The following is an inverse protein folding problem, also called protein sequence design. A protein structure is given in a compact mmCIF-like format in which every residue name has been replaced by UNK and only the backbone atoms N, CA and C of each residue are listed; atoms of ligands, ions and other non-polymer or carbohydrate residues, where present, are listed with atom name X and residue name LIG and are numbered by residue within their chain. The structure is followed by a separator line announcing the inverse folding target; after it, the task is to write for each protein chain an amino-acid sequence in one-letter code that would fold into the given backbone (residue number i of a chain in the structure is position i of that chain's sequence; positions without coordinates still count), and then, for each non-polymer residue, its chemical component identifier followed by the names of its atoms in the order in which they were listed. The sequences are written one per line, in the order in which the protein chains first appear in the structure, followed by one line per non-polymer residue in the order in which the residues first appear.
data_IF_835262805383
#
_entry.id   IF_835262805383
#
_cell.length_a   1.000
_cell.length_b   1.000
_cell.length_c   1.000
_cell.angle_alpha   90.00
_cell.angle_beta   90.00
_cell.angle_gamma   90.00
#
_symmetry.space_group_name_H-M   'P 1'
#
loop_
_entity.id
_entity.type
_entity.pdbx_description
1 polymer ?
#
# COMPACT_ATOMS: atom_id res chain seq x y z
N UNK A 1 -28.80 -16.31 -22.53
CA UNK A 1 -29.54 -15.22 -23.21
C UNK A 1 -28.76 -14.03 -23.09
N UNK A 2 -28.05 -13.80 -24.21
CA UNK A 2 -27.46 -13.14 -24.47
C UNK A 2 -27.98 -11.44 -24.72
N UNK A 3 -27.82 -10.60 -23.15
CA UNK A 3 -28.12 -9.20 -23.99
C UNK A 3 -28.07 -8.55 -24.85
N UNK A 4 -28.41 -8.54 -25.84
CA UNK A 4 -27.93 -7.76 -27.06
C UNK A 4 -27.59 -5.98 -26.80
N UNK A 5 -28.07 -5.59 -25.65
CA UNK A 5 -27.84 -4.29 -25.35
C UNK A 5 -26.84 -3.94 -23.99
N UNK A 6 -26.31 -5.22 -23.40
CA UNK A 6 -25.25 -4.81 -22.41
C UNK A 6 -25.92 -4.16 -21.06
N UNK A 7 -25.29 -4.44 -20.02
CA UNK A 7 -25.70 -3.86 -18.84
C UNK A 7 -25.33 -2.18 -18.56
N UNK A 8 -25.55 -1.77 -17.38
CA UNK A 8 -24.98 -0.14 -17.01
C UNK A 8 -23.12 -0.29 -17.16
N UNK A 9 -23.06 -1.56 -16.69
CA UNK A 9 -21.35 -1.41 -16.88
C UNK A 9 -20.74 -1.19 -18.47
N UNK A 10 -21.48 -1.65 -19.44
CA UNK A 10 -20.81 -1.69 -20.72
C UNK A 10 -21.77 -1.08 -21.53
N UNK A 11 -22.92 -0.37 -21.10
CA UNK A 11 -23.00 0.77 -22.29
C UNK A 11 -22.58 1.82 -21.47
N UNK A 12 -21.99 2.61 -22.66
CA UNK A 12 -21.29 4.09 -22.35
C UNK A 12 -21.50 5.20 -23.80
N UNK A 13 -21.68 5.78 -23.63
CA UNK A 13 -21.64 7.22 -24.88
C UNK A 13 -21.23 8.26 -23.65
N UNK A 14 -20.35 9.15 -24.81
CA UNK A 14 -19.92 10.19 -24.63
C UNK A 14 -18.52 10.37 -24.68
N UNK A 15 -17.53 11.57 -23.85
CA UNK A 15 -16.26 11.42 -23.92
C UNK A 15 -15.55 10.23 -22.88
N UNK A 16 -14.78 9.55 -24.00
CA UNK A 16 -14.34 8.90 -22.50
C UNK A 16 -12.88 9.16 -22.10
N UNK A 17 -12.97 9.10 -20.25
CA UNK A 17 -11.82 9.20 -19.73
C UNK A 17 -11.37 8.58 -19.07
N UNK A 18 -10.05 8.16 -18.71
CA UNK A 18 -9.66 7.29 -18.60
C UNK A 18 -8.90 8.12 -16.87
N UNK A 19 -9.43 8.14 -15.90
CA UNK A 19 -9.39 8.45 -14.25
C UNK A 19 -7.72 7.71 -13.70
N UNK A 20 -6.87 8.34 -13.26
CA UNK A 20 -5.27 8.00 -13.36
C UNK A 20 -5.45 8.58 -11.86
N UNK A 21 -4.00 7.92 -10.47
CA UNK A 21 -3.78 8.20 -9.84
C UNK A 21 -1.97 8.56 -9.79
N UNK A 22 -1.56 9.52 -9.35
CA UNK A 22 -0.01 9.34 -9.39
C UNK A 22 0.23 8.16 -7.85
N UNK A 23 1.44 7.70 -8.93
CA UNK A 23 1.88 6.35 -7.54
C UNK A 23 3.82 6.26 -7.74
N UNK A 24 4.17 5.59 -7.18
CA UNK A 24 5.65 5.65 -6.79
C UNK A 24 6.20 4.47 -7.87
N UNK A 25 7.64 4.40 -8.29
CA UNK A 25 8.49 3.50 -9.11
C UNK A 25 9.60 3.79 -8.20
N UNK A 26 10.30 2.46 -8.05
CA UNK A 26 12.33 2.57 -8.26
C UNK A 26 12.59 3.62 -9.26
N UNK A 27 13.73 4.28 -9.25
CA UNK A 27 14.32 5.01 -10.28
C UNK A 27 15.18 4.24 -10.94
N UNK A 28 14.56 4.39 -12.07
CA UNK A 28 15.11 3.77 -13.07
C UNK A 28 14.18 2.43 -13.29
N UNK A 29 13.39 2.11 -12.89
CA UNK A 29 12.16 0.76 -12.97
C UNK A 29 11.88 0.88 -15.00
N UNK A 30 12.13 -0.13 -15.34
CA UNK A 30 11.15 0.04 -16.89
C UNK A 30 9.65 0.71 -17.10
N UNK A 31 9.00 0.81 -15.71
CA UNK A 31 7.88 1.80 -15.50
C UNK A 31 7.65 3.41 -16.46
N UNK A 32 6.54 4.16 -16.91
CA UNK A 32 7.32 4.96 -17.79
C UNK A 32 6.81 6.20 -16.46
N UNK A 33 7.75 6.89 -16.48
CA UNK A 33 7.83 8.18 -15.94
C UNK A 33 6.58 9.09 -16.01
N UNK A 34 6.28 10.04 -14.93
CA UNK A 34 5.13 10.66 -15.13
C UNK A 34 5.24 11.89 -15.49
N UNK A 35 4.62 12.31 -16.74
CA UNK A 35 4.89 13.28 -17.74
C UNK A 35 5.38 14.28 -16.98
N UNK A 36 6.18 15.05 -17.59
CA UNK A 36 6.62 16.46 -16.76
C UNK A 36 5.68 18.18 -17.24
N UNK A 37 4.09 17.32 -18.06
CA UNK A 37 3.29 18.22 -17.68
C UNK A 37 2.02 18.25 -16.61
N UNK A 38 2.29 16.69 -15.92
CA UNK A 38 1.78 16.41 -14.88
C UNK A 38 2.59 17.12 -13.41
N UNK A 39 1.50 17.59 -12.33
CA UNK A 39 2.17 18.24 -11.58
C UNK A 39 1.73 17.38 -10.27
N UNK A 40 3.03 17.20 -9.40
CA UNK A 40 2.39 16.64 -7.83
C UNK A 40 3.42 17.52 -7.00
N UNK A 41 2.46 17.13 -5.94
CA UNK A 41 3.00 18.32 -4.28
C UNK A 41 4.51 18.26 -4.37
N UNK A 42 4.92 17.08 -4.10
CA UNK A 42 6.20 16.74 -3.48
C UNK A 42 7.29 16.28 -4.63
N UNK A 43 8.04 16.87 -4.15
CA UNK A 43 9.61 16.76 -5.18
C UNK A 43 9.51 14.91 -4.91
N UNK A 44 10.21 13.77 -6.18
CA UNK A 44 10.69 12.61 -6.17
C UNK A 44 12.36 12.60 -5.40
N UNK A 45 12.34 12.29 -4.19
CA UNK A 45 13.98 11.91 -3.68
C UNK A 45 14.09 10.45 -3.04
N UNK A 46 14.80 10.43 -2.55
CA UNK A 46 15.89 8.86 -1.77
C UNK A 46 15.64 7.88 -3.09
N UNK A 47 15.43 7.97 -4.34
CA UNK A 47 15.82 6.78 -5.34
C UNK A 47 14.02 6.07 -5.54
N UNK A 48 12.99 6.70 -5.61
CA UNK A 48 11.58 7.06 -5.86
C UNK A 48 11.53 7.66 -7.21
N UNK A 49 10.64 7.58 -7.95
CA UNK A 49 10.16 8.18 -8.88
C UNK A 49 8.84 8.41 -9.35
N UNK A 50 8.40 9.07 -9.69
CA UNK A 50 6.64 8.49 -10.03
C UNK A 50 6.03 8.32 -11.27
N UNK A 51 5.45 7.66 -11.26
CA UNK A 51 4.68 6.85 -12.14
C UNK A 51 3.11 6.91 -12.44
N UNK A 52 2.25 6.98 -13.33
CA UNK A 52 0.78 6.81 -13.40
C UNK A 52 0.39 5.35 -13.25
N UNK A 53 -0.71 5.32 -12.04
CA UNK A 53 -1.32 3.94 -12.19
C UNK A 53 -3.15 4.43 -11.95
N UNK A 54 -3.78 3.16 -12.47
CA UNK A 54 -4.96 3.08 -11.95
C UNK A 54 -5.78 3.39 -10.52
N UNK A 55 -6.51 3.93 -10.78
CA UNK A 55 -7.30 4.23 -9.56
C UNK A 55 -8.19 3.11 -8.61
N UNK A 56 -7.49 3.16 -7.32
CA UNK A 56 -7.45 2.13 -6.17
C UNK A 56 -9.43 2.22 -6.26
N UNK A 57 -9.81 1.15 -5.61
CA UNK A 57 -11.36 0.51 -5.10
C UNK A 57 -11.64 1.84 -4.57
N UNK A 58 -12.62 2.42 -4.77
CA UNK A 58 -13.33 3.46 -4.23
C UNK A 58 -14.54 4.39 -4.98
N UNK A 59 -15.00 5.43 -4.50
CA UNK A 59 -15.44 6.16 -5.12
C UNK A 59 -15.26 7.65 -6.28
N UNK A 60 -15.25 7.35 -7.34
CA UNK A 60 -15.70 8.34 -8.39
C UNK A 60 -16.72 9.42 -8.39
N UNK A 61 -16.40 10.37 -8.47
CA UNK A 61 -17.29 11.94 -8.02
C UNK A 61 -16.65 12.95 -9.04
N UNK A 62 -18.21 12.99 -10.17
CA UNK A 62 -18.03 14.04 -10.82
C UNK A 62 -18.89 15.29 -10.96
N UNK A 63 -18.62 16.33 -10.70
CA UNK A 63 -19.37 17.29 -10.97
C UNK A 63 -19.47 18.10 -12.43
N UNK A 64 -21.04 18.12 -12.88
CA UNK A 64 -20.98 18.67 -14.19
C UNK A 64 -21.65 20.33 -14.02
N UNK A 65 -20.72 21.08 -13.90
CA UNK A 65 -21.04 22.49 -13.57
C UNK A 65 -22.21 22.93 -14.21
N UNK A 66 -22.67 23.00 -15.58
CA UNK A 66 -23.43 23.87 -16.09
C UNK A 66 -24.56 22.94 -15.83
N UNK A 67 -24.89 21.87 -15.66
CA UNK A 67 -26.29 21.07 -14.97
C UNK A 67 -26.02 21.18 -13.72
N UNK A 68 -25.55 21.20 -12.77
CA UNK A 68 -25.48 21.32 -11.58
C UNK A 68 -25.80 19.78 -11.13
N UNK A 69 -25.13 18.71 -11.64
CA UNK A 69 -25.65 17.53 -11.48
C UNK A 69 -24.17 16.90 -11.36
N UNK A 70 -24.49 15.61 -10.63
CA UNK A 70 -23.37 14.49 -10.19
C UNK A 70 -23.57 13.48 -10.59
N UNK A 71 -22.59 13.10 -11.25
CA UNK A 71 -21.91 11.96 -12.11
C UNK A 71 -21.23 10.70 -10.62
N UNK A 72 -21.79 9.99 -10.83
CA UNK A 72 -21.32 9.02 -10.09
C UNK A 72 -20.30 7.87 -10.24
N UNK A 73 -19.53 7.09 -9.85
CA UNK A 73 -18.99 5.90 -10.40
C UNK A 73 -18.79 5.25 -9.36
N UNK A 74 -18.66 3.91 -8.97
CA UNK A 74 -17.62 3.17 -8.18
C UNK A 74 -16.32 2.54 -8.91
N UNK A 75 -15.10 2.94 -8.24
CA UNK A 75 -14.31 1.99 -9.36
C UNK A 75 -13.52 0.58 -8.32
N UNK A 76 -13.82 -0.42 -8.98
CA UNK A 76 -13.62 -1.69 -8.70
C UNK A 76 -11.88 -2.03 -8.46
N UNK A 77 -11.45 -2.75 -7.87
CA UNK A 77 -10.59 -3.76 -7.60
C UNK A 77 -9.72 -4.16 -8.90
N UNK A 78 -10.55 -4.28 -9.82
CA UNK A 78 -10.26 -5.05 -11.25
C UNK A 78 -9.82 -3.50 -12.16
N UNK A 79 -10.28 -2.81 -11.57
CA UNK A 79 -9.91 -0.87 -12.77
C UNK A 79 -10.95 -0.71 -13.47
N UNK A 80 -12.63 -1.42 -12.99
CA UNK A 80 -13.31 -1.16 -14.25
C UNK A 80 -14.13 -0.22 -13.39
N UNK A 81 -14.97 0.57 -14.03
CA UNK A 81 -16.50 1.65 -13.19
C UNK A 81 -17.92 1.12 -13.28
N UNK A 82 -18.53 1.55 -12.46
CA UNK A 82 -19.54 0.98 -11.86
C UNK A 82 -20.76 2.71 -12.28
N UNK A 83 -21.22 2.30 -13.10
CA UNK A 83 -22.06 3.87 -12.88
C UNK A 83 -22.92 4.21 -12.17
N UNK A 84 -22.82 4.91 -11.15
CA UNK A 84 -23.78 4.88 -9.28
C UNK A 84 -25.15 6.14 -10.23
N UNK A 85 -26.37 5.94 -9.45
CA UNK A 85 -27.51 7.16 -9.38
C UNK A 85 -26.83 8.33 -9.21
N UNK A 86 -27.80 9.25 -9.38
CA UNK A 86 -27.08 10.90 -8.25
C UNK A 86 -27.09 10.73 -7.13
N UNK A 87 -27.71 9.59 -6.42
CA UNK A 87 -27.09 9.89 -4.50
C UNK A 87 -26.03 9.33 -4.40
N UNK A 88 -25.32 8.51 -5.47
CA UNK A 88 -24.42 7.86 -4.93
C UNK A 88 -24.12 6.47 -4.06
N UNK A 89 -25.46 6.17 -4.21
CA UNK A 89 -25.72 4.59 -3.19
C UNK A 89 -24.92 3.41 -4.01
N UNK A 90 -23.76 3.00 -3.68
CA UNK A 90 -23.17 1.47 -4.24
C UNK A 90 -24.39 0.44 -3.80
N UNK A 91 -25.00 -0.64 -4.97
CA UNK A 91 -25.40 -1.56 -4.47
C UNK A 91 -24.65 -2.42 -3.66
N UNK A 92 -25.17 -2.91 -2.50
CA UNK A 92 -23.61 -3.57 -1.96
C UNK A 92 -23.17 -4.79 -2.71
N UNK A 93 -23.99 -5.32 -4.02
CA UNK A 93 -23.13 -6.37 -4.54
C UNK A 93 -22.13 -5.88 -5.78
N UNK A 94 -21.87 -4.48 -5.76
CA UNK A 94 -21.19 -3.97 -6.30
C UNK A 94 -19.53 -3.59 -5.66
N UNK A 95 -20.03 -3.32 -4.07
CA UNK A 95 -18.53 -3.31 -3.62
C UNK A 95 -18.20 -4.65 -3.18
N UNK A 96 -18.95 -5.52 -2.70
CA UNK A 96 -18.20 -7.16 -2.30
C UNK A 96 -17.50 -7.53 -3.72
N UNK A 97 -17.82 -6.48 -5.12
CA UNK A 97 -17.50 -7.61 -6.62
C UNK A 97 -17.67 -8.59 -6.87
N UNK A 98 -19.22 -9.05 -6.47
CA UNK A 98 -20.40 -9.79 -6.67
C UNK A 98 -20.65 -9.34 -8.09
N UNK A 99 -20.70 -7.96 -8.81
CA UNK A 99 -21.12 -7.67 -9.86
C UNK A 99 -20.09 -7.57 -11.20
N UNK A 100 -19.64 -8.25 -11.54
CA UNK A 100 -18.90 -7.96 -12.66
C UNK A 100 -19.11 -7.10 -13.78
N UNK A 101 -18.66 -6.76 -14.60
CA UNK A 101 -18.90 -6.78 -16.42
C UNK A 101 -19.69 -7.89 -17.26
N UNK A 102 -20.96 -7.56 -17.49
CA UNK A 102 -21.64 -8.56 -18.05
C UNK A 102 -21.30 -9.07 -19.59
N UNK A 103 -20.43 -8.30 -20.31
CA UNK A 103 -19.67 -8.58 -21.54
C UNK A 103 -18.28 -8.96 -21.38
N UNK A 104 -18.01 -10.41 -21.76
CA UNK A 104 -17.02 -11.12 -22.06
C UNK A 104 -16.26 -10.86 -23.10
N UNK A 105 -16.55 -9.95 -24.50
CA UNK A 105 -15.58 -9.62 -25.65
C UNK A 105 -14.88 -8.39 -25.13
N UNK A 106 -13.68 -8.62 -25.43
CA UNK A 106 -12.56 -8.12 -24.77
C UNK A 106 -12.40 -6.40 -25.24
N UNK A 107 -12.88 -5.78 -26.10
CA UNK A 107 -12.80 -4.84 -26.90
C UNK A 107 -14.31 -3.93 -26.15
N UNK A 108 -15.09 -4.82 -26.19
CA UNK A 108 -16.54 -4.21 -25.30
C UNK A 108 -16.70 -3.65 -23.74
N UNK A 109 -16.04 -5.17 -23.43
CA UNK A 109 -15.17 -5.15 -21.82
C UNK A 109 -14.17 -4.01 -21.44
N UNK A 110 -13.51 -3.79 -22.28
CA UNK A 110 -12.64 -2.46 -22.22
C UNK A 110 -13.02 -0.86 -21.73
N UNK A 111 -14.77 -1.19 -22.35
CA UNK A 111 -15.36 -0.02 -22.33
C UNK A 111 -15.56 0.21 -20.26
N UNK A 112 -15.64 -0.62 -19.70
CA UNK A 112 -16.12 -0.89 -18.57
C UNK A 112 -14.84 -0.04 -17.72
N UNK A 113 -13.55 0.12 -18.26
CA UNK A 113 -12.46 0.45 -17.49
C UNK A 113 -12.72 2.08 -17.97
N UNK A 114 -13.69 2.61 -18.54
CA UNK A 114 -13.43 4.13 -19.01
C UNK A 114 -14.83 4.61 -18.24
N UNK A 115 -14.34 6.05 -17.56
CA UNK A 115 -15.62 6.80 -17.45
C UNK A 115 -16.31 7.95 -18.14
N UNK A 116 -17.48 8.27 -18.85
CA UNK A 116 -17.63 8.91 -19.79
C UNK A 116 -18.32 10.12 -19.39
N UNK A 117 -18.12 11.25 -20.40
CA UNK A 117 -18.97 13.16 -20.25
C UNK A 117 -19.63 12.74 -21.25
N UNK A 118 -20.88 13.19 -20.42
CA UNK A 118 -21.70 13.59 -22.00
C UNK A 118 -21.40 14.39 -22.90
N UNK A 119 -21.65 14.43 -23.98
CA UNK A 119 -21.08 14.79 -25.04
C UNK A 119 -22.65 15.80 -25.66
N UNK A 120 -22.61 16.52 -25.81
CA UNK A 120 -23.62 17.77 -26.40
C UNK A 120 -23.53 17.79 -27.82
N UNK A 121 -24.79 18.43 -28.44
CA UNK A 121 -24.80 18.10 -29.89
C UNK A 121 -23.98 19.49 -30.36
N UNK A 122 -23.24 19.69 -31.69
CA UNK A 122 -22.73 20.65 -32.53
C UNK A 122 -23.44 21.89 -31.91
N UNK A 123 -22.74 23.39 -31.36
CA UNK A 123 -22.67 24.20 -31.03
C UNK A 123 -23.20 24.85 -29.80
N UNK A 124 -23.71 23.33 -29.01
CA UNK A 124 -23.85 23.76 -27.31
C UNK A 124 -22.49 23.41 -26.86
N UNK A 125 -21.94 24.00 -26.07
CA UNK A 125 -20.99 24.03 -25.13
C UNK A 125 -20.32 22.89 -24.33
N UNK A 126 -19.69 22.21 -23.96
CA UNK A 126 -20.50 21.04 -22.67
C UNK A 126 -19.86 21.35 -21.90
N UNK A 127 -18.99 22.42 -21.32
CA UNK A 127 -18.94 23.01 -19.95
C UNK A 127 -17.26 22.07 -19.07
N UNK A 128 -17.45 22.32 -18.35
CA UNK A 128 -16.47 22.10 -17.30
C UNK A 128 -16.90 20.77 -16.25
N UNK A 129 -16.47 19.63 -15.97
CA UNK A 129 -16.19 18.74 -15.16
C UNK A 129 -15.21 19.20 -13.90
N UNK A 130 -15.59 18.47 -12.90
CA UNK A 130 -14.76 18.47 -11.92
C UNK A 130 -14.67 17.49 -11.25
N UNK A 131 -13.63 16.37 -11.19
CA UNK A 131 -13.03 15.03 -10.61
C UNK A 131 -13.16 15.08 -9.28
N UNK A 132 -13.23 14.00 -7.82
CA UNK A 132 -12.87 13.42 -7.41
C UNK A 132 -12.77 12.78 -6.87
N UNK A 133 -11.72 11.67 -6.59
CA UNK A 133 -12.00 10.21 -5.46
C UNK A 133 -11.43 10.52 -4.26
N UNK A 134 -12.59 9.05 -3.56
CA UNK A 134 -12.74 9.16 -2.67
C UNK A 134 -12.36 7.50 -2.29
N UNK A 135 -11.80 7.25 -1.78
CA UNK A 135 -11.50 5.37 -0.95
C UNK A 135 -13.08 5.29 -0.22
N UNK A 136 -13.54 5.92 0.42
CA UNK A 136 -14.65 5.94 1.37
C UNK A 136 -15.72 7.00 0.59
N UNK A 137 -16.98 6.20 0.91
CA UNK A 137 -18.25 6.91 0.55
C UNK A 137 -18.45 8.78 1.04
N UNK A 138 -18.84 9.71 0.34
CA UNK A 138 -19.18 11.10 1.16
C UNK A 138 -20.19 10.56 1.56
N UNK A 139 -20.45 11.64 2.65
CA UNK A 139 -21.59 11.94 3.26
C UNK A 139 -21.82 13.03 2.77
N UNK A 140 -23.96 13.16 2.43
CA UNK A 140 -24.52 14.26 2.26
C UNK A 140 -23.84 15.68 2.45
N UNK A 141 -23.13 15.64 3.89
CA UNK A 141 -22.77 17.20 4.38
C UNK A 141 -21.55 17.12 3.67
N UNK A 142 -20.56 16.36 3.46
CA UNK A 142 -19.37 16.22 2.52
C UNK A 142 -19.73 16.60 1.17
N UNK A 143 -20.49 16.17 0.70
CA UNK A 143 -21.18 15.84 -1.13
C UNK A 143 -21.98 17.46 -1.24
N UNK A 144 -22.71 17.93 -0.25
CA UNK A 144 -22.87 19.73 -0.46
C UNK A 144 -21.80 20.95 -0.63
N UNK A 145 -20.86 20.05 -0.24
CA UNK A 145 -19.84 21.30 0.36
C UNK A 145 -19.06 21.40 -1.10
N UNK A 146 -18.91 20.64 -1.48
CA UNK A 146 -18.32 20.21 -2.86
C UNK A 146 -18.81 21.11 -3.81
N UNK A 147 -20.72 21.40 -3.96
CA UNK A 147 -21.25 22.06 -4.60
C UNK A 147 -20.79 23.89 -4.50
N UNK A 148 -20.31 23.86 -3.70
CA UNK A 148 -19.38 25.31 -3.51
C UNK A 148 -18.37 25.33 -4.49
N UNK A 149 -18.61 26.46 -5.01
CA UNK A 149 -17.53 26.75 -6.45
C UNK A 149 -16.09 26.93 -6.09
N UNK A 150 -15.91 28.15 -4.42
CA UNK A 150 -14.50 28.20 -3.72
C UNK A 150 -14.40 26.86 -2.82
N UNK A 151 -14.49 26.05 -2.24
CA UNK A 151 -13.96 24.54 -1.79
C UNK A 151 -14.20 23.89 -3.01
N UNK A 152 -15.28 23.77 -4.09
CA UNK A 152 -14.72 22.26 -5.25
C UNK A 152 -13.39 23.07 -5.54
N UNK A 153 -13.03 24.23 -6.20
CA UNK A 153 -11.55 24.57 -6.80
C UNK A 153 -10.69 24.49 -6.19
N UNK A 154 -10.58 23.71 -4.76
CA UNK A 154 -9.24 23.57 -3.80
C UNK A 154 -9.20 22.44 -3.91
N UNK A 155 -10.39 21.28 -4.30
CA UNK A 155 -10.12 19.72 -3.52
C UNK A 155 -10.32 18.66 -4.70
N UNK A 156 -10.98 19.04 -6.10
CA UNK A 156 -11.49 18.78 -7.38
C UNK A 156 -10.73 19.27 -8.38
N UNK A 157 -10.26 17.87 -9.19
CA UNK A 157 -9.33 18.37 -10.24
C UNK A 157 -10.35 18.77 -11.46
N UNK A 158 -10.09 19.96 -11.89
CA UNK A 158 -10.88 20.48 -12.80
C UNK A 158 -10.69 20.26 -14.30
N UNK A 159 -11.60 19.65 -15.29
CA UNK A 159 -11.28 19.59 -16.27
C UNK A 159 -12.11 19.95 -17.66
N UNK A 160 -11.93 21.19 -18.44
CA UNK A 160 -12.60 21.91 -19.29
C UNK A 160 -12.90 21.02 -20.68
N UNK A 161 -13.98 20.56 -20.80
CA UNK A 161 -14.01 19.48 -21.86
C UNK A 161 -14.13 20.56 -23.11
N UNK A 162 -14.52 21.71 -23.29
CA UNK A 162 -14.43 22.44 -24.66
C UNK A 162 -13.14 23.26 -25.00
N UNK A 163 -12.39 23.02 -23.75
CA UNK A 163 -10.95 23.14 -24.41
C UNK A 163 -10.04 22.11 -24.62
N UNK A 164 -10.47 20.81 -24.02
CA UNK A 164 -10.00 19.86 -24.66
C UNK A 164 -10.55 18.97 -25.50
N UNK A 165 -11.47 19.22 -26.11
CA UNK A 165 -12.00 19.10 -27.45
C UNK A 165 -11.05 19.94 -29.00
N UNK A 166 -11.34 21.31 -28.64
CA UNK A 166 -10.04 21.84 -29.24
C UNK A 166 -9.22 21.75 -29.80
N UNK A 167 -8.22 20.88 -28.26
CA UNK A 167 -6.41 21.58 -28.61
C UNK A 167 -6.09 20.30 -28.00
N UNK A 168 -6.37 19.03 -27.34
CA UNK A 168 -5.93 17.43 -26.37
C UNK A 168 -5.38 18.43 -25.07
N UNK A 169 -5.26 19.41 -24.53
CA UNK A 169 -4.30 20.31 -23.51
C UNK A 169 -5.81 20.61 -22.30
N UNK A 170 -5.06 19.89 -21.25
CA UNK A 170 -6.03 19.92 -20.10
C UNK A 170 -4.70 20.14 -18.81
N UNK A 171 -5.44 20.73 -17.77
CA UNK A 171 -5.26 20.47 -16.33
C UNK A 171 -5.08 18.97 -15.86
N UNK A 172 -4.12 18.59 -15.41
CA UNK A 172 -3.06 17.27 -15.21
C UNK A 172 -4.28 16.11 -16.41
N UNK A 173 -4.13 16.82 -17.47
CA UNK A 173 -4.74 15.28 -18.30
C UNK A 173 -3.49 15.54 -19.78
N UNK A 174 -3.59 13.76 -20.03
CA UNK A 174 -2.76 13.52 -21.65
C UNK A 174 -3.86 13.07 -22.43
N UNK A 175 -3.18 12.87 -23.81
CA UNK A 175 -4.34 12.50 -24.53
C UNK A 175 -4.00 11.16 -24.73
N UNK A 176 -5.53 10.21 -24.70
CA UNK A 176 -5.34 8.76 -24.60
C UNK A 176 -4.36 8.31 -25.64
N UNK A 177 -3.75 8.72 -26.32
CA UNK A 177 -2.61 8.02 -27.22
C UNK A 177 -1.31 7.31 -26.42
N UNK A 178 -0.98 8.45 -25.42
CA UNK A 178 -0.12 8.50 -24.60
C UNK A 178 -0.25 7.02 -23.51
N UNK A 179 -1.52 6.22 -23.16
CA UNK A 179 -1.72 5.30 -22.63
C UNK A 179 -0.61 4.35 -22.25
N UNK A 180 0.22 3.43 -23.51
CA UNK A 180 1.30 3.30 -22.62
C UNK A 180 2.57 3.46 -22.27
N UNK A 181 2.81 4.67 -22.54
CA UNK A 181 3.59 5.78 -22.40
C UNK A 181 3.72 6.57 -20.86
N UNK A 182 2.48 6.51 -20.21
CA UNK A 182 1.93 7.07 -19.31
C UNK A 182 1.77 6.03 -18.26
N UNK A 183 0.70 5.18 -18.38
CA UNK A 183 -0.07 4.07 -17.37
C UNK A 183 0.75 2.97 -17.00
N UNK A 184 1.18 2.51 -15.89
CA UNK A 184 1.92 1.93 -15.39
C UNK A 184 1.40 -0.09 -16.25
N UNK A 185 -0.12 0.26 -15.80
CA UNK A 185 -0.45 -1.60 -16.08
C UNK A 185 -0.85 -1.88 -17.66
N UNK A 186 -0.75 -0.21 -18.36
CA UNK A 186 -0.74 -0.87 -19.58
C UNK A 186 0.61 -0.62 -20.36
N UNK A 187 1.65 -0.58 -19.54
CA UNK A 187 2.92 -0.46 -20.39
C UNK A 187 3.68 -1.84 -20.57
N UNK A 188 4.69 -2.17 -21.43
CA UNK A 188 5.31 -3.26 -21.74
C UNK A 188 6.14 -3.33 -20.70
N UNK A 189 6.74 -2.10 -20.27
CA UNK A 189 7.26 -2.11 -18.55
C UNK A 189 7.44 -3.25 -17.55
N UNK A 190 5.99 -2.99 -18.03
CA UNK A 190 5.29 -3.52 -16.33
C UNK A 190 6.15 -5.52 -15.99
N UNK A 191 6.38 -5.68 -17.49
CA UNK A 191 6.75 -7.36 -17.23
C UNK A 191 7.96 -7.33 -16.99
N UNK A 192 8.67 -6.17 -16.67
CA UNK A 192 10.39 -6.08 -16.17
C UNK A 192 10.48 -5.14 -14.56
N UNK A 193 9.62 -4.65 -14.40
CA UNK A 193 9.19 -3.88 -13.40
C UNK A 193 9.60 -4.66 -12.19
N UNK A 194 10.09 -4.28 -10.79
CA UNK A 194 10.36 -4.81 -9.71
C UNK A 194 8.68 -4.78 -8.87
N UNK A 195 7.98 -3.19 -9.27
CA UNK A 195 6.69 -2.83 -8.77
C UNK A 195 5.62 -4.25 -8.16
N UNK A 196 5.31 -5.02 -8.94
CA UNK A 196 4.73 -6.70 -8.34
C UNK A 196 5.48 -7.38 -7.25
N UNK A 197 6.81 -6.69 -6.56
CA UNK A 197 7.36 -7.35 -5.51
C UNK A 197 7.16 -6.73 -4.29
N UNK A 198 6.63 -5.62 -4.73
CA UNK A 198 6.44 -4.68 -3.48
C UNK A 198 4.89 -3.51 -3.25
N UNK A 199 4.74 -3.49 -4.11
CA UNK A 199 3.51 -2.42 -4.31
C UNK A 199 2.12 -3.74 -3.48
N UNK A 200 1.59 -2.58 -2.61
CA UNK A 200 0.28 -2.65 -1.52
C UNK A 200 -0.79 -2.55 -2.67
N UNK A 201 -0.64 -1.91 -3.30
CA UNK A 201 -2.04 -1.67 -4.23
C UNK A 201 -1.49 -2.64 -5.44
N UNK A 202 -3.35 -3.56 -5.56
CA UNK A 202 -2.98 -4.40 -6.55
C UNK A 202 -2.93 -4.38 -7.91
N UNK A 203 -2.13 -4.76 -8.74
CA UNK A 203 -2.55 -4.13 -10.26
C UNK A 203 -3.02 -5.44 -10.49
N UNK A 204 -4.05 -4.52 -11.79
CA UNK A 204 -5.30 -5.19 -12.62
C UNK A 204 -4.21 -5.52 -13.76
N UNK A 205 -4.96 -7.38 -13.83
CA UNK A 205 -4.79 -8.05 -14.65
C UNK A 205 -4.66 -7.66 -15.91
N UNK A 206 -3.41 -7.31 -16.59
CA UNK A 206 -3.53 -6.27 -18.19
C UNK A 206 -3.15 -7.61 -18.80
N UNK A 207 -3.75 -8.12 -20.48
CA UNK A 207 -3.38 -8.99 -21.25
C UNK A 207 -2.62 -8.28 -21.90
N UNK A 208 -1.67 -8.82 -22.79
CA UNK A 208 -0.99 -7.91 -24.32
C UNK A 208 -1.90 -7.33 -25.06
N UNK A 209 -3.54 -7.63 -24.54
CA UNK A 209 -4.25 -6.94 -26.13
C UNK A 209 -4.60 -5.76 -24.94
N UNK A 210 -4.89 -5.49 -24.10
CA UNK A 210 -5.72 -5.03 -23.24
C UNK A 210 -5.63 -3.59 -23.56
N UNK A 211 -4.27 -3.01 -23.35
CA UNK A 211 -3.83 -1.38 -23.88
C UNK A 211 -4.67 -1.07 -25.38
N UNK A 212 -4.32 -2.03 -26.13
CA UNK A 212 -5.02 -1.27 -27.76
C UNK A 212 -6.66 -2.04 -27.35
N UNK A 213 -6.74 -3.21 -27.03
CA UNK A 213 -8.85 -2.89 -26.74
C UNK A 213 -8.93 -1.95 -25.68
N UNK A 214 -8.67 -1.25 -25.09
CA UNK A 214 -8.78 0.24 -23.98
C UNK A 214 -9.16 1.23 -25.09
N UNK A 215 -7.74 1.66 -25.90
CA UNK A 215 -7.42 2.63 -26.97
C UNK A 215 -8.60 2.43 -28.34
N UNK A 216 -9.12 0.94 -28.77
CA UNK A 216 -9.98 1.07 -29.39
C UNK A 216 -11.27 1.01 -28.96
N UNK A 217 -11.68 0.71 -27.82
CA UNK A 217 -13.06 1.25 -26.83
C UNK A 217 -13.14 2.74 -26.72
N UNK A 218 -11.88 3.72 -26.64
CA UNK A 218 -12.15 4.95 -26.09
C UNK A 218 -12.30 5.93 -27.69
N UNK A 219 -11.80 5.23 -28.69
CA UNK A 219 -11.98 5.45 -30.53
C UNK A 219 -13.39 5.33 -30.30
N UNK A 220 -13.96 4.14 -30.32
CA UNK A 220 -15.87 3.77 -31.02
C UNK A 220 -16.66 5.09 -29.91
N UNK A 221 -15.87 5.14 -28.45
CA UNK A 221 -16.92 6.43 -27.86
C UNK A 221 -17.09 7.80 -28.59
N UNK A 222 -15.34 7.72 -28.70
CA UNK A 222 -15.52 9.36 -29.06
C UNK A 222 -13.45 9.31 -29.61
N UNK A 223 -13.95 9.17 -30.82
CA UNK A 223 -12.75 8.97 -31.78
C UNK A 223 -11.70 10.50 -32.01
N UNK A 224 -10.27 9.83 -31.23
CA UNK A 224 -9.42 10.58 -31.32
C UNK A 224 -9.97 11.41 -29.83
N UNK A 225 -10.43 11.92 -29.04
CA UNK A 225 -10.74 12.68 -28.27
C UNK A 225 -10.48 12.22 -26.82
N UNK A 226 -10.01 11.12 -26.69
CA UNK A 226 -10.15 10.18 -25.03
C UNK A 226 -9.04 10.96 -24.59
N UNK A 227 -9.36 10.97 -22.99
CA UNK A 227 -8.44 11.88 -22.09
C UNK A 227 -8.17 10.60 -21.02
N UNK A 228 -6.38 10.48 -20.47
CA UNK A 228 -5.99 10.67 -19.45
C UNK A 228 -6.05 11.35 -18.46
N UNK A 229 -6.97 11.22 -17.14
CA UNK A 229 -6.95 12.28 -16.13
C UNK A 229 -6.08 11.81 -15.12
N UNK A 230 -4.73 12.28 -14.23
CA UNK A 230 -4.73 12.37 -13.08
C UNK A 230 -5.75 13.04 -11.96
N UNK A 231 -5.80 12.21 -11.05
CA UNK A 231 -6.58 12.77 -9.83
C UNK A 231 -5.84 12.36 -8.65
N UNK A 232 -6.00 13.08 -7.48
CA UNK A 232 -4.79 12.79 -6.48
C UNK A 232 -5.35 11.64 -5.64
N UNK A 233 -4.54 10.86 -5.12
CA UNK A 233 -4.17 9.98 -4.16
C UNK A 233 -2.87 10.08 -3.07
N UNK A 234 -3.11 11.04 -1.72
CA UNK A 234 -1.77 11.24 -1.39
C UNK A 234 -1.70 9.85 -0.14
N UNK A 235 -2.96 9.11 0.11
CA UNK A 235 -2.89 7.88 1.16
C UNK A 235 -2.00 6.80 0.48
N UNK A 236 -2.45 6.52 -1.00
CA UNK A 236 -1.88 5.70 -2.04
C UNK A 236 -0.76 5.97 -2.22
N UNK A 237 -0.08 7.36 -2.31
CA UNK A 237 1.46 7.41 -3.07
C UNK A 237 2.32 7.05 -1.29
N UNK A 238 1.57 7.53 -0.45
CA UNK A 238 2.20 7.88 1.21
C UNK A 238 2.46 6.20 1.49
N UNK A 239 1.62 5.26 0.85
CA UNK A 239 1.61 4.10 1.18
C UNK A 239 2.41 3.35 0.64
N UNK A 240 2.42 3.35 -0.76
CA UNK A 240 3.40 2.94 -1.85
C UNK A 240 4.97 3.55 -1.29
N UNK A 241 5.46 4.54 -0.92
CA UNK A 241 6.43 4.81 -0.44
C UNK A 241 7.40 4.16 0.34
N UNK A 242 6.34 3.83 1.83
CA UNK A 242 6.66 3.06 3.27
C UNK A 242 6.89 1.51 2.31
N UNK A 243 6.36 1.06 1.42
CA UNK A 243 6.25 -0.57 1.00
C UNK A 243 7.77 -0.63 0.48
N UNK A 244 7.93 0.65 -0.83
CA UNK A 244 9.20 0.59 -1.56
C UNK A 244 10.59 1.17 -0.07
N UNK A 245 10.30 1.72 0.69
CA UNK A 245 11.30 2.01 1.61
C UNK A 245 11.68 0.35 2.31
N UNK A 246 10.63 -0.23 2.66
CA UNK A 246 10.61 -1.55 3.40
C UNK A 246 11.30 -2.77 2.12
N UNK A 247 10.62 -2.36 1.03
CA UNK A 247 11.21 -3.74 -0.20
C UNK A 247 13.05 -3.06 -0.22
N UNK A 248 13.26 -2.16 -0.47
CA UNK A 248 14.70 -2.17 -0.25
C UNK A 248 15.27 -2.40 0.15
N UNK A 249 15.07 -2.20 1.59
CA UNK A 249 15.60 -2.61 2.60
C UNK A 249 15.91 -4.05 3.15
N UNK A 250 14.93 -4.76 2.59
CA UNK A 250 14.95 -5.89 2.61
C UNK A 250 15.85 -6.95 1.43
N UNK A 251 16.03 -5.88 0.37
CA UNK A 251 16.96 -6.13 -1.08
C UNK A 251 17.96 -5.64 -0.93
N UNK A 252 18.33 -4.92 -0.09
CA UNK A 252 19.81 -4.31 0.46
C UNK A 252 20.60 -5.25 1.48
N UNK A 253 19.84 -5.86 2.15
CA UNK A 253 20.64 -7.30 3.39
C UNK A 253 20.27 -8.34 2.42
N UNK A 254 19.36 -8.71 1.53
CA UNK A 254 19.10 -10.09 1.32
C UNK A 254 20.67 -10.23 -0.38
N UNK A 255 21.01 -9.18 -0.34
CA UNK A 255 22.04 -9.20 -1.91
C UNK A 255 23.07 -8.98 -1.59
N UNK A 256 23.83 -8.76 -0.35
CA UNK A 256 24.73 -8.44 0.74
C UNK A 256 24.87 -10.03 1.37
N UNK A 257 25.61 -11.12 0.79
CA UNK A 257 26.00 -12.36 1.49
C UNK A 257 26.44 -11.95 2.79
N UNK A 258 27.14 -11.18 3.45
CA UNK A 258 27.82 -10.80 4.67
C UNK A 258 27.13 -10.75 5.37
N UNK A 259 26.46 -9.60 4.87
CA UNK A 259 25.08 -8.99 6.05
C UNK A 259 24.12 -9.75 5.93
N UNK A 260 23.19 -10.61 4.69
CA UNK A 260 22.39 -11.80 4.99
C UNK A 260 22.57 -12.92 6.24
N UNK A 261 23.63 -13.34 5.50
CA UNK A 261 24.75 -14.44 6.73
C UNK A 261 24.21 -13.81 7.87
N UNK A 262 25.62 -13.03 8.28
CA UNK A 262 25.61 -12.32 9.50
C UNK A 262 24.54 -11.85 10.13
N UNK A 263 23.30 -11.52 9.88
CA UNK A 263 22.52 -10.97 10.48
C UNK A 263 21.05 -12.35 10.67
N UNK A 264 21.04 -13.11 10.11
CA UNK A 264 20.79 -14.76 10.40
C UNK A 264 21.36 -14.73 11.29
N UNK A 265 22.74 -14.66 11.38
CA UNK A 265 23.57 -15.91 12.69
C UNK A 265 23.15 -14.90 13.65
N UNK A 266 23.33 -13.77 14.02
CA UNK A 266 22.97 -12.97 14.91
C UNK A 266 21.95 -12.97 15.54
N UNK A 267 20.82 -13.13 14.88
CA UNK A 267 19.54 -13.58 15.15
C UNK A 267 18.58 -14.24 15.83
N UNK A 268 19.24 -15.80 15.42
CA UNK A 268 19.28 -17.58 15.59
C UNK A 268 20.10 -16.72 17.20
N UNK A 269 21.47 -16.58 16.86
CA UNK A 269 22.18 -16.50 18.17
C UNK A 269 21.16 -15.79 19.67
N UNK A 270 20.59 -14.44 19.39
CA UNK A 270 20.05 -14.04 19.84
C UNK A 270 18.46 -14.75 20.69
N UNK A 271 18.10 -15.08 19.80
CA UNK A 271 16.77 -15.83 19.87
C UNK A 271 17.21 -17.62 20.71
N UNK A 272 18.23 -18.03 20.59
CA UNK A 272 18.50 -19.30 21.02
C UNK A 272 18.92 -18.48 22.26
N UNK A 273 19.52 -17.71 22.61
CA UNK A 273 19.97 -17.57 23.54
C UNK A 273 19.24 -16.93 24.91
N UNK A 274 17.95 -16.19 24.00
CA UNK A 274 16.51 -16.22 24.80
C UNK A 274 16.27 -16.86 25.13
N UNK A 275 15.71 -17.98 24.53
CA UNK A 275 15.05 -19.21 24.53
C UNK A 275 15.47 -20.08 25.87
N UNK A 276 16.56 -19.70 25.58
CA UNK A 276 17.45 -21.23 26.94
C UNK A 276 17.41 -20.35 28.03
N UNK A 277 17.92 -18.88 28.35
CA UNK A 277 17.69 -18.36 29.13
C UNK A 277 16.69 -18.55 30.01
N UNK A 278 14.88 -17.95 29.12
CA UNK A 278 13.69 -18.19 29.52
C UNK A 278 13.55 -19.50 30.03
N UNK A 279 13.83 -20.83 29.61
CA UNK A 279 14.13 -22.09 29.83
C UNK A 279 14.96 -22.24 31.26
N UNK A 280 15.79 -21.46 31.60
CA UNK A 280 16.49 -21.83 33.15
C UNK A 280 16.06 -20.48 34.16
N UNK A 281 15.02 -19.61 33.52
CA UNK A 281 14.15 -19.09 34.67
C UNK A 281 13.31 -19.62 34.90
N UNK A 282 12.48 -19.90 34.28
CA UNK A 282 11.20 -20.99 34.49
C UNK A 282 11.95 -22.30 35.61
N UNK A 283 12.68 -23.09 34.63
CA UNK A 283 13.41 -24.04 35.95
C UNK A 283 13.73 -23.69 37.04
N UNK A 284 14.41 -22.68 37.34
CA UNK A 284 14.41 -22.19 38.85
C UNK A 284 13.48 -21.91 39.32
N UNK A 285 12.59 -20.85 39.18
CA UNK A 285 11.23 -20.65 39.32
C UNK A 285 10.74 -21.90 40.14
N UNK A 286 10.50 -22.75 39.13
CA UNK A 286 9.50 -24.29 39.21
C UNK A 286 10.27 -25.20 41.01
N UNK A 287 11.84 -24.93 40.84
CA UNK A 287 12.56 -25.51 41.55
C UNK A 287 12.42 -24.19 42.98
N UNK A 288 12.21 -23.32 43.13
CA UNK A 288 12.45 -22.30 44.14
C UNK A 288 11.24 -22.29 44.88
N UNK A 289 9.63 -22.67 44.32
CA UNK A 289 8.46 -22.76 44.57
C UNK A 289 8.40 -24.09 45.32
N UNK A 290 8.88 -25.04 44.82
CA UNK A 290 8.62 -26.11 45.19
C UNK A 290 9.43 -26.34 46.20
N UNK A 291 10.58 -25.72 46.87
CA UNK A 291 11.24 -25.89 48.05
C UNK A 291 10.53 -25.29 49.04
N UNK A 292 10.14 -23.91 48.77
CA UNK A 292 9.78 -22.89 49.35
C UNK A 292 8.56 -23.85 50.29
N UNK A 293 7.65 -24.43 48.97
CA UNK A 293 6.48 -25.03 49.19
C UNK A 293 6.61 -26.18 50.43
N UNK A 294 7.68 -26.92 49.99
CA UNK A 294 8.37 -28.16 51.15
C UNK A 294 8.68 -27.58 52.21
N UNK A 295 9.59 -26.18 52.51
CA UNK A 295 9.42 -25.41 53.99
C UNK A 295 8.50 -25.18 54.45
N UNK A 296 7.84 -24.22 53.62
CA UNK A 296 6.31 -23.65 54.45
C UNK A 296 5.27 -24.69 54.75
N UNK A 297 5.13 -26.05 54.42
CA UNK A 297 4.01 -27.01 54.58
C UNK A 297 4.93 -28.44 55.49
N UNK A 298 5.91 -28.58 55.31
CA UNK A 298 6.69 -29.67 55.74
C UNK A 298 6.86 -30.73 54.98
N UNK A 299 7.44 -31.42 55.22
CA UNK A 299 7.39 -33.34 54.29
C UNK A 299 8.59 -34.20 55.22
N UNK A 300 7.71 -35.11 55.17
CA UNK A 300 8.34 -36.75 55.50
C UNK A 300 9.87 -37.24 54.64
N UNK A 301 11.02 -36.99 55.50
CA UNK A 301 11.94 -37.89 54.44
C UNK A 301 12.70 -39.25 55.13
N UNK A 302 12.99 -39.98 54.36
CA UNK A 302 13.72 -40.85 54.62
C UNK A 302 14.83 -40.54 56.28
N UNK A 303 15.63 -39.55 56.41
CA UNK A 303 16.01 -39.02 57.79
C UNK A 303 15.19 -38.28 58.67
N UNK A 304 14.18 -38.39 58.64
CA UNK A 304 13.09 -38.05 59.67
C UNK A 304 12.24 -36.53 59.06
N UNK A 305 10.95 -36.39 59.47
CA UNK A 305 10.14 -35.52 59.30
C UNK A 305 10.92 -33.93 59.48
N UNK A 306 10.55 -33.49 58.47
CA UNK A 306 11.17 -31.70 58.33
C UNK A 306 9.34 -30.98 58.48
N UNK A 307 9.64 -30.00 59.77
CA UNK A 307 8.30 -29.76 60.14
C UNK A 307 8.38 -27.89 59.40
N UNK A 308 6.63 -27.78 59.40
CA UNK A 308 6.64 -26.50 58.58
C UNK A 308 7.32 -24.94 59.02
N UNK A 309 8.12 -24.52 58.24
CA UNK A 309 8.64 -23.07 58.80
C UNK A 309 8.64 -22.54 57.88
N UNK A 310 7.38 -21.35 58.12
CA UNK A 310 6.78 -20.63 57.02
C UNK A 310 7.81 -19.28 56.67
N UNK A 311 8.29 -18.73 58.16
CA UNK A 311 9.05 -17.48 57.80
C UNK A 311 10.17 -17.84 57.61
N UNK A 312 10.83 -19.10 57.34
CA UNK A 312 12.03 -19.82 56.66
C UNK A 312 11.71 -19.62 54.87
N UNK A 313 10.70 -19.79 54.96
CA UNK A 313 10.19 -19.86 53.50
C UNK A 313 10.23 -18.60 53.03
N UNK A 314 9.41 -17.66 53.88
CA UNK A 314 9.45 -16.29 53.30
C UNK A 314 10.56 -15.35 52.66
N UNK A 315 12.11 -15.89 53.73
CA UNK A 315 12.97 -15.35 53.78
C UNK A 315 13.86 -15.86 52.15
N UNK A 316 13.54 -17.08 52.35
CA UNK A 316 13.86 -18.17 51.01
C UNK A 316 13.70 -17.40 49.66
N UNK A 317 12.01 -17.18 49.77
CA UNK A 317 11.32 -16.36 48.47
C UNK A 317 12.22 -15.68 47.81
N UNK A 318 12.65 -14.40 48.93
CA UNK A 318 13.38 -13.09 48.62
C UNK A 318 14.89 -13.49 48.26
N UNK A 319 15.20 -14.43 48.94
CA UNK A 319 16.83 -14.73 48.39
C UNK A 319 16.75 -15.66 47.01
N UNK A 320 15.98 -16.18 47.24
CA UNK A 320 15.33 -17.36 45.33
C UNK A 320 15.44 -16.02 44.20
N UNK A 321 14.75 -15.01 44.30
CA UNK A 321 13.99 -14.10 43.48
C UNK A 321 15.27 -12.93 42.94
N UNK A 322 15.71 -12.77 44.04
CA UNK A 322 17.02 -11.69 44.14
C UNK A 322 18.73 -12.75 43.47
N UNK A 323 18.82 -13.67 43.57
CA UNK A 323 20.04 -14.31 43.11
C UNK A 323 18.81 -15.17 41.97
N UNK A 324 18.08 -15.04 41.20
CA UNK A 324 17.39 -16.23 40.30
C UNK A 324 17.93 -15.76 38.57
N UNK A 325 18.09 -14.54 38.75
CA UNK A 325 19.05 -13.91 37.17
C UNK A 325 20.18 -14.58 37.16
N UNK A 326 21.62 -14.56 38.32
CA UNK A 326 22.68 -14.62 38.38
C UNK A 326 22.86 -16.30 38.14
N UNK A 327 21.36 -16.78 39.04
CA UNK A 327 21.65 -18.40 38.57
C UNK A 327 21.52 -18.56 37.12
N UNK A 328 20.24 -17.86 36.56
CA UNK A 328 20.29 -18.18 35.35
C UNK A 328 21.21 -17.96 33.65
N UNK A 329 22.32 -16.38 34.66
CA UNK A 329 23.53 -16.21 33.90
C UNK A 329 24.52 -17.10 34.11
N UNK A 330 24.26 -17.51 35.21
CA UNK A 330 25.75 -18.54 35.32
C UNK A 330 25.11 -20.40 34.63
N UNK A 331 23.82 -20.51 34.60
CA UNK A 331 23.83 -21.56 33.87
C UNK A 331 24.49 -21.31 32.70
N UNK A 332 24.14 -20.09 31.23
CA UNK A 332 24.36 -19.95 30.74
C UNK A 332 25.98 -20.09 30.07
N UNK A 333 26.59 -18.99 31.29
CA UNK A 333 28.05 -18.81 30.93
C UNK A 333 28.55 -20.35 31.09
N UNK A 334 28.26 -21.26 32.36
CA UNK A 334 29.12 -22.58 31.78
C UNK A 334 28.63 -23.26 31.23
N UNK A 335 26.95 -23.35 30.54
CA UNK A 335 26.87 -24.77 29.75
C UNK A 335 27.63 -23.96 27.91
N UNK A 336 26.94 -22.77 27.70
CA UNK A 336 26.45 -22.54 26.61
C UNK A 336 27.94 -21.55 26.05
N UNK A 337 28.22 -20.35 26.90
CA UNK A 337 29.06 -19.49 26.35
C UNK A 337 30.54 -19.84 25.65
N UNK A 338 30.79 -20.86 26.00
CA UNK A 338 32.30 -21.74 25.34
C UNK A 338 32.12 -21.73 23.67
N UNK A 339 30.72 -22.22 23.89
CA UNK A 339 30.29 -22.58 22.25
C UNK A 339 30.06 -21.50 21.11
N UNK A 340 30.24 -20.21 21.83
CA UNK A 340 29.90 -18.11 21.04
C UNK A 340 31.47 -17.28 21.13
N UNK A 341 31.87 -17.34 19.74
CA UNK A 341 32.68 -16.80 19.44
C UNK A 341 32.33 -15.01 19.68
N UNK A 342 32.43 -14.38 20.49
CA UNK A 342 31.74 -13.04 21.03
C UNK A 342 32.72 -12.17 20.55
N UNK A 343 33.89 -12.18 19.87
CA UNK A 343 34.88 -11.48 19.57
C UNK A 343 34.34 -11.46 18.23
N UNK A 344 33.79 -12.39 17.31
CA UNK A 344 33.14 -12.01 16.02
C UNK A 344 31.36 -11.54 15.63
N UNK A 345 30.77 -11.71 16.96
CA UNK A 345 29.57 -11.48 17.71
C UNK A 345 29.46 -10.04 17.33
N UNK A 346 30.57 -9.42 18.37
CA UNK A 346 30.63 -7.88 18.55
C UNK A 346 31.41 -7.01 17.30
N UNK A 347 32.15 -7.85 16.46
CA UNK A 347 32.74 -7.70 15.02
C UNK A 347 31.55 -7.12 14.37
N UNK A 348 30.91 -8.33 14.10
CA UNK A 348 29.99 -7.78 13.02
C UNK A 348 28.81 -7.12 13.54
N UNK A 349 28.59 -6.92 14.52
CA UNK A 349 27.65 -6.32 15.27
C UNK A 349 27.81 -4.64 15.01
N UNK A 350 29.17 -4.45 15.04
CA UNK A 350 29.48 -3.20 14.33
C UNK A 350 30.07 -2.63 12.91
N UNK A 351 29.67 -3.87 12.78
CA UNK A 351 29.66 -3.57 11.15
C UNK A 351 28.12 -4.06 10.63
N UNK A 352 27.46 -4.39 11.04
CA UNK A 352 25.75 -3.78 10.82
C UNK A 352 25.64 -2.71 11.17
N UNK A 353 25.92 -1.96 12.54
CA UNK A 353 25.65 -0.53 12.81
C UNK A 353 25.69 0.76 11.75
N UNK A 354 27.26 0.41 11.25
CA UNK A 354 27.49 1.06 10.65
C UNK A 354 27.20 1.15 9.29
N UNK A 355 26.50 0.08 8.75
CA UNK A 355 26.03 -0.07 7.40
C UNK A 355 24.57 0.48 7.98
N UNK A 356 23.92 0.10 8.78
CA UNK A 356 22.94 0.45 9.08
C UNK A 356 22.79 2.22 8.84
N UNK A 357 23.72 2.88 9.39
CA UNK A 357 24.00 4.05 9.74
C UNK A 357 24.01 5.24 8.48
N UNK A 358 24.95 3.98 7.64
CA UNK A 358 24.83 4.79 6.54
C UNK A 358 23.92 4.98 5.16
N UNK A 359 22.85 3.12 5.16
CA UNK A 359 21.80 3.08 4.55
C UNK A 359 20.70 3.82 4.95
N UNK A 360 20.55 4.06 6.17
CA UNK A 360 19.43 5.27 6.89
C UNK A 360 19.74 6.73 6.38
N UNK A 361 21.22 7.33 6.44
CA UNK A 361 21.76 8.82 6.04
C UNK A 361 21.02 8.28 4.31
N UNK A 362 21.60 7.59 3.54
CA UNK A 362 21.46 7.52 2.00
C UNK A 362 20.11 7.20 1.56
N UNK A 363 19.55 6.55 1.98
CA UNK A 363 18.06 6.01 1.97
C UNK A 363 16.87 6.04 2.38
N UNK A 364 16.84 5.90 3.39
CA UNK A 364 15.67 5.68 4.45
C UNK A 364 15.49 7.39 4.89
N UNK A 365 16.50 7.98 5.04
CA UNK A 365 16.34 9.42 5.80
C UNK A 365 15.25 10.65 4.22
N UNK A 366 16.02 10.13 3.32
CA UNK A 366 15.56 11.04 2.09
C UNK A 366 13.62 10.56 1.74
N UNK A 367 13.66 9.08 1.71
CA UNK A 367 12.39 8.64 1.29
C UNK A 367 11.21 8.55 2.60
N UNK A 368 11.85 8.80 4.06
CA UNK A 368 10.77 9.47 5.05
C UNK A 368 10.41 10.52 4.77
N UNK A 369 11.30 11.52 4.50
CA UNK A 369 11.21 13.34 4.00
C UNK A 369 10.06 13.26 3.01
N UNK A 370 10.22 12.26 2.07
CA UNK A 370 9.45 12.72 0.92
C UNK A 370 7.82 11.72 1.06
N UNK A 371 7.90 10.63 2.32
CA UNK A 371 6.89 10.57 3.19
C UNK A 371 5.79 11.30 3.96
N UNK A 372 6.58 11.76 4.57
CA UNK A 372 6.68 13.12 5.58
C UNK A 372 5.75 14.12 4.83
N UNK A 373 6.14 14.42 4.06
CA UNK A 373 5.96 15.71 3.05
C UNK A 373 4.11 15.52 2.02
N UNK A 374 4.39 14.42 1.61
CA UNK A 374 2.73 13.55 1.65
C UNK A 374 1.85 13.37 2.41
N UNK A 375 2.08 13.03 4.10
CA UNK A 375 1.20 13.46 5.05
C UNK A 375 0.39 15.01 5.18
#
# INVERSE_FOLDING_TARGET
MSNEKGCKFCQRDGLPVLPVRPAIMEKGDALPALSGSITVPVTAEGGADYTARLLRQGFLYIWAERSQRWINYYATGDGYFYPLPEDGIVPPRVESGDITPCITRPDELATASLVTLPVKPAGILNGVYWFAWSEESWTPVVRKQHEDIAWRSQYMQKFDMDAWLASHNGQQALPFSQLVNCVAEYSPGLRNSTLKAWTPSPLKAVSSHSAAALRQAADNLNAGNGAILMLSDPVGVATEISALARYRMQQAIATDPELSRGTALLTMLGSVELAMRNYFYLRAEGGDESYERQMRYGRDTPAGPRFPAPDMADRMHVLNEASRKDRVDEAWQTGYEKYIDRAKTQTFSQTLKDWLTEYDNSSVIPITRMYLAWL
#
